data_IF_554179178614
#
_entry.id   IF_554179178614
#
_cell.length_a   1.000
_cell.length_b   1.000
_cell.length_c   1.000
_cell.angle_alpha   90.00
_cell.angle_beta   90.00
_cell.angle_gamma   90.00
#
_symmetry.space_group_name_H-M   'P 1'
#
loop_
_entity.id
_entity.type
_entity.pdbx_description
1 polymer ?
#
# COMPACT_ATOMS: atom_id res chain seq x y z
N UNK A 1 25.62 27.03 25.80
CA UNK A 1 25.83 27.38 24.78
C UNK A 1 24.80 25.85 24.08
N UNK A 2 23.45 26.76 23.81
CA UNK A 2 22.58 25.29 22.95
C UNK A 2 22.82 25.48 21.88
N UNK A 3 23.45 24.25 21.63
CA UNK A 3 23.33 24.24 19.72
C UNK A 3 22.13 23.87 19.09
N UNK A 4 21.40 24.73 18.40
CA UNK A 4 20.07 24.14 17.99
C UNK A 4 20.66 22.93 16.57
N UNK A 5 20.20 22.05 16.57
CA UNK A 5 20.75 20.95 15.67
C UNK A 5 19.23 21.03 14.75
N UNK A 6 19.41 21.94 14.08
CA UNK A 6 18.07 22.09 12.48
C UNK A 6 18.90 21.24 11.64
N UNK A 7 17.85 20.07 11.49
CA UNK A 7 18.16 19.53 11.10
C UNK A 7 17.74 19.85 9.25
N UNK A 8 18.30 20.63 8.64
CA UNK A 8 17.81 21.15 7.44
C UNK A 8 17.54 20.32 6.42
N UNK A 9 17.23 20.81 5.25
CA UNK A 9 16.15 19.64 4.03
C UNK A 9 17.61 18.59 3.44
N UNK A 10 18.76 18.93 4.07
CA UNK A 10 19.52 17.94 3.35
C UNK A 10 20.07 16.40 3.82
N UNK A 11 19.48 16.51 5.45
CA UNK A 11 18.88 15.31 6.23
C UNK A 11 17.65 15.15 5.99
N UNK A 12 16.90 15.28 5.19
CA UNK A 12 15.21 15.09 5.25
C UNK A 12 14.90 14.18 3.72
N UNK A 13 15.28 14.54 2.87
CA UNK A 13 15.06 14.03 1.66
C UNK A 13 16.09 12.41 1.55
N UNK A 14 17.36 12.08 2.14
CA UNK A 14 18.07 10.76 2.03
C UNK A 14 17.12 10.21 3.04
N UNK A 15 16.75 10.56 4.23
CA UNK A 15 16.16 9.69 5.14
C UNK A 15 14.49 9.48 4.83
N UNK A 16 13.94 9.90 3.94
CA UNK A 16 12.85 10.00 3.68
C UNK A 16 12.91 8.82 2.40
N UNK A 17 13.98 8.50 1.35
CA UNK A 17 14.17 7.40 0.23
C UNK A 17 14.76 6.73 0.76
N UNK A 18 16.08 6.36 1.46
CA UNK A 18 16.80 5.47 1.78
C UNK A 18 17.10 4.89 2.76
N UNK A 19 15.70 4.71 3.79
CA UNK A 19 15.64 4.47 5.31
C UNK A 19 14.83 2.97 5.51
N UNK A 20 15.16 2.02 4.14
CA UNK A 20 14.49 0.85 4.28
C UNK A 20 14.96 0.02 4.58
N UNK A 21 14.52 -0.44 6.36
CA UNK A 21 15.50 -1.50 7.22
C UNK A 21 14.37 -2.66 6.99
N UNK A 22 14.79 -4.09 6.74
CA UNK A 22 13.96 -5.07 6.37
C UNK A 22 13.35 -6.11 7.53
N UNK A 23 13.27 -5.18 8.74
CA UNK A 23 12.33 -5.14 9.72
C UNK A 23 10.91 -5.37 9.44
N UNK A 24 9.86 -5.33 10.27
CA UNK A 24 8.48 -5.80 9.36
C UNK A 24 8.26 -4.20 10.13
N UNK A 25 8.60 -3.35 11.63
CA UNK A 25 8.65 -2.19 11.88
C UNK A 25 9.02 -1.10 10.52
N UNK A 26 10.50 -1.47 9.93
CA UNK A 26 11.02 -0.40 9.25
C UNK A 26 10.16 -0.19 7.67
N UNK A 27 9.22 -1.33 7.11
CA UNK A 27 8.70 -1.97 5.99
C UNK A 27 7.10 -1.09 6.47
N UNK A 28 6.90 -1.55 7.61
CA UNK A 28 5.57 0.12 7.81
C UNK A 28 5.76 0.79 8.22
N UNK A 29 6.90 1.28 8.48
CA UNK A 29 7.41 2.63 8.62
C UNK A 29 7.40 3.60 7.42
N UNK A 30 8.08 2.82 6.34
CA UNK A 30 8.39 3.11 5.00
C UNK A 30 7.03 3.32 4.09
N UNK A 31 6.07 2.29 3.93
CA UNK A 31 4.83 2.14 3.75
C UNK A 31 4.02 3.32 4.28
N UNK A 32 3.63 3.83 5.44
CA UNK A 32 3.51 5.01 5.96
C UNK A 32 3.77 6.20 5.88
N UNK A 33 5.25 5.98 4.99
CA UNK A 33 5.95 7.33 4.69
C UNK A 33 5.93 7.36 3.40
N UNK A 34 5.15 6.64 2.35
CA UNK A 34 5.22 6.56 0.93
C UNK A 34 4.19 7.98 0.47
N UNK A 35 3.38 8.00 1.15
CA UNK A 35 2.52 9.20 0.64
C UNK A 35 3.31 10.62 0.41
N UNK A 36 4.08 10.78 1.99
CA UNK A 36 5.03 11.54 2.25
C UNK A 36 6.17 12.07 1.10
N UNK A 37 7.04 10.58 0.61
CA UNK A 37 7.31 10.70 -0.42
C UNK A 37 6.90 10.87 -1.85
N UNK A 38 5.63 11.06 -1.95
CA UNK A 38 4.54 11.73 -3.17
C UNK A 38 4.39 12.73 -3.18
N UNK A 39 4.48 13.26 -2.34
CA UNK A 39 4.09 14.73 -1.79
C UNK A 39 5.43 15.45 -1.74
N UNK A 40 6.58 15.04 -0.91
CA UNK A 40 7.87 15.34 -1.34
C UNK A 40 8.00 15.31 -3.27
N UNK A 41 7.61 14.28 -3.83
CA UNK A 41 8.43 14.20 -5.14
C UNK A 41 7.26 15.22 -5.99
N UNK A 42 6.23 15.33 -5.83
CA UNK A 42 5.24 16.27 -5.97
C UNK A 42 5.80 17.86 -6.14
N UNK A 43 6.56 18.07 -5.15
CA UNK A 43 6.80 19.41 -4.85
C UNK A 43 8.01 19.80 -5.81
N UNK A 44 8.97 18.20 -5.20
CA UNK A 44 10.41 18.84 -5.98
C UNK A 44 10.30 18.78 -7.32
N UNK A 45 9.03 18.23 -7.89
CA UNK A 45 8.45 18.27 -9.96
C UNK A 45 7.74 19.52 -9.86
N UNK A 46 6.87 20.56 -9.28
CA UNK A 46 6.81 21.42 -9.06
C UNK A 46 7.79 22.47 -9.11
N UNK A 47 8.63 22.29 -8.74
CA UNK A 47 9.86 23.18 -8.43
C UNK A 47 10.91 22.89 -9.57
N UNK A 48 10.68 21.88 -10.28
CA UNK A 48 11.72 21.67 -11.49
C UNK A 48 10.75 22.29 -12.47
N UNK A 49 9.44 22.02 -12.85
CA UNK A 49 8.65 22.27 -13.18
C UNK A 49 8.78 24.39 -13.67
N UNK A 50 8.86 25.24 -12.60
CA UNK A 50 9.37 26.07 -12.46
C UNK A 50 10.23 26.46 -13.02
N UNK A 51 11.72 26.09 -12.91
CA UNK A 51 12.92 25.82 -12.83
C UNK A 51 13.10 25.63 -14.13
N UNK A 52 12.23 24.52 -15.24
CA UNK A 52 12.75 24.31 -16.43
C UNK A 52 11.60 25.05 -17.55
N UNK A 53 10.84 25.75 -16.75
CA UNK A 53 9.92 27.11 -17.47
C UNK A 53 10.52 28.39 -17.61
N UNK A 54 11.41 28.34 -16.68
CA UNK A 54 12.52 29.91 -16.28
C UNK A 54 14.02 29.44 -17.28
N UNK A 55 14.06 28.00 -17.67
CA UNK A 55 15.23 28.11 -18.32
C UNK A 55 14.47 28.23 -19.99
N UNK A 56 13.03 27.66 -19.77
CA UNK A 56 12.75 27.98 -21.22
C UNK A 56 12.65 29.34 -21.67
N UNK A 57 11.87 29.86 -21.22
CA UNK A 57 11.69 31.37 -20.95
C UNK A 57 13.13 32.14 -21.72
N UNK A 58 14.36 31.50 -21.13
CA UNK A 58 15.78 31.80 -21.55
C UNK A 58 16.08 31.24 -22.62
N UNK A 59 15.93 30.00 -23.08
CA UNK A 59 16.66 29.36 -24.39
C UNK A 59 15.65 28.70 -25.41
N UNK A 60 14.48 28.96 -25.00
CA UNK A 60 13.17 28.62 -26.21
C UNK A 60 13.54 27.00 -26.80
N UNK A 61 13.91 26.41 -25.75
CA UNK A 61 14.06 25.02 -26.07
C UNK A 61 13.00 24.06 -25.66
N UNK A 62 11.82 23.53 -26.84
CA UNK A 62 10.71 23.09 -27.17
C UNK A 62 10.38 21.46 -26.45
N UNK A 63 11.68 21.31 -25.63
CA UNK A 63 11.44 19.33 -25.16
C UNK A 63 11.09 19.35 -24.09
N UNK A 64 11.69 20.38 -23.27
CA UNK A 64 11.50 20.52 -21.70
C UNK A 64 10.38 20.40 -21.33
N UNK A 65 9.33 21.38 -22.30
CA UNK A 65 8.10 21.52 -21.73
C UNK A 65 7.38 20.12 -21.95
N UNK A 66 7.34 19.28 -22.75
CA UNK A 66 6.98 18.48 -23.21
C UNK A 66 7.51 17.02 -21.91
N UNK A 67 8.33 17.01 -21.66
CA UNK A 67 9.15 16.44 -20.45
C UNK A 67 7.92 16.92 -18.80
N UNK A 68 8.42 17.96 -18.66
CA UNK A 68 7.44 18.41 -17.37
C UNK A 68 6.01 18.29 -18.02
N UNK A 69 5.67 18.72 -18.75
CA UNK A 69 3.87 18.43 -18.77
C UNK A 69 3.60 16.56 -18.32
N UNK A 70 4.31 15.50 -18.99
CA UNK A 70 4.21 14.51 -18.83
C UNK A 70 4.24 14.21 -17.49
N UNK A 71 5.28 14.43 -16.56
CA UNK A 71 5.62 13.70 -15.71
C UNK A 71 4.50 14.53 -14.45
N UNK A 72 4.43 15.87 -14.64
CA UNK A 72 3.26 16.24 -13.70
C UNK A 72 2.00 15.55 -13.80
N UNK A 73 1.44 15.23 -15.33
CA UNK A 73 0.13 14.20 -14.92
C UNK A 73 0.51 12.83 -14.54
N UNK A 74 1.23 11.99 -14.73
CA UNK A 74 2.27 10.90 -13.97
C UNK A 74 1.38 11.30 -12.48
N UNK A 75 2.30 11.59 -11.81
CA UNK A 75 2.60 12.39 -10.45
C UNK A 75 0.75 12.26 -10.24
N UNK A 76 0.04 13.48 -10.75
CA UNK A 76 -0.90 13.85 -10.18
C UNK A 76 -1.90 12.98 -10.25
N UNK A 77 -2.25 12.29 -11.38
CA UNK A 77 -3.08 10.85 -11.73
C UNK A 77 -2.61 9.57 -10.76
N UNK A 78 -1.58 9.48 -10.57
CA UNK A 78 -0.89 8.72 -9.74
C UNK A 78 -1.11 8.90 -7.97
N UNK A 79 -1.16 10.22 -7.34
CA UNK A 79 -1.17 10.63 -6.73
C UNK A 79 -2.45 9.83 -5.36
N UNK A 80 -3.80 10.08 -5.57
CA UNK A 80 -4.70 9.17 -5.15
C UNK A 80 -4.60 7.44 -5.14
N UNK A 81 -3.85 7.17 -5.45
CA UNK A 81 -3.50 5.67 -5.35
C UNK A 81 -2.25 5.35 -4.35
N UNK A 82 -1.54 6.29 -4.71
CA UNK A 82 -0.06 6.50 -3.36
C UNK A 82 -0.57 6.74 -2.14
N UNK A 83 -2.29 7.85 -2.11
CA UNK A 83 -2.10 8.27 -0.95
C UNK A 83 -3.08 7.83 -0.04
N UNK A 84 -3.91 6.80 -0.92
CA UNK A 84 -4.43 5.47 -0.16
C UNK A 84 -4.36 4.33 -0.06
N UNK A 85 -3.13 3.63 -0.80
CA UNK A 85 -2.26 2.65 -0.05
C UNK A 85 -1.22 3.05 1.05
N UNK A 86 -0.88 4.10 1.17
CA UNK A 86 0.28 4.49 2.24
C UNK A 86 -0.93 4.69 3.58
N UNK A 87 -2.10 5.14 3.45
CA UNK A 87 -2.99 5.72 4.33
C UNK A 87 -4.19 4.68 5.05
N UNK A 88 -4.31 3.29 4.29
CA UNK A 88 -5.42 2.82 4.59
C UNK A 88 -4.73 1.65 5.62
N UNK A 89 -4.22 0.88 5.79
CA UNK A 89 -3.37 0.22 6.87
C UNK A 89 -3.36 0.67 7.54
N UNK A 90 -2.96 1.67 8.40
CA UNK A 90 -2.95 2.56 9.32
C UNK A 90 -3.94 3.28 9.72
N UNK A 91 -5.50 3.66 8.78
CA UNK A 91 -6.85 3.74 9.64
C UNK A 91 -7.21 2.45 10.88
N UNK A 92 -7.87 3.34 11.81
CA UNK A 92 -8.41 2.32 12.89
C UNK A 92 -9.13 0.98 11.90
N UNK A 93 -8.62 -0.40 12.00
CA UNK A 93 -8.79 -1.49 11.63
C UNK A 93 -10.69 -1.82 11.86
N UNK A 94 -11.34 -2.08 10.68
CA UNK A 94 -12.67 -2.42 11.17
C UNK A 94 -12.64 -3.82 11.68
N UNK A 95 -12.44 -3.90 13.13
CA UNK A 95 -13.11 -5.34 14.18
C UNK A 95 -14.67 -5.26 13.98
N UNK A 96 -14.57 -6.96 14.06
CA UNK A 96 -16.12 -6.96 14.28
C UNK A 96 -16.54 -8.51 14.99
N UNK A 97 -17.45 -8.52 15.85
CA UNK A 97 -17.98 -10.18 15.73
C UNK A 97 -18.60 -10.85 15.20
N UNK A 98 -19.01 -11.39 14.30
CA UNK A 98 -18.91 -12.52 13.11
C UNK A 98 -18.99 -13.53 13.71
N UNK A 99 -20.08 -14.34 13.91
CA UNK A 99 -20.50 -15.80 13.94
C UNK A 99 -19.52 -16.74 14.62
N UNK A 100 -19.26 -16.54 15.76
CA UNK A 100 -18.55 -17.01 16.93
C UNK A 100 -16.91 -16.31 16.95
N UNK A 101 -16.54 -15.64 15.47
CA UNK A 101 -15.38 -15.03 15.55
C UNK A 101 -14.70 -13.90 15.41
N UNK A 102 -13.64 -13.04 15.59
CA UNK A 102 -13.15 -12.05 15.58
C UNK A 102 -12.44 -11.53 13.94
N UNK A 103 -13.27 -10.59 13.66
CA UNK A 103 -13.18 -10.83 12.10
C UNK A 103 -12.60 -9.04 11.92
N UNK A 104 -11.71 -9.33 11.42
CA UNK A 104 -10.86 -7.47 10.92
C UNK A 104 -10.88 -7.86 9.18
N UNK A 105 -11.75 -6.82 9.10
CA UNK A 105 -11.63 -5.80 7.48
C UNK A 105 -10.89 -5.12 7.27
N UNK A 106 -10.16 -5.31 6.10
CA UNK A 106 -9.58 -4.33 5.23
C UNK A 106 -9.95 -3.26 4.64
N UNK A 107 -9.28 -1.97 4.70
CA UNK A 107 -10.58 -0.56 4.34
C UNK A 107 -10.29 -0.86 2.79
N UNK A 108 -11.61 -0.22 2.27
CA UNK A 108 -11.53 0.19 0.90
C UNK A 108 -10.86 1.44 0.19
N UNK A 109 -10.32 1.77 0.88
CA UNK A 109 -9.50 2.93 0.56
C UNK A 109 -8.59 2.93 -1.04
N UNK A 110 -7.97 1.90 -1.01
CA UNK A 110 -7.07 1.47 -1.85
C UNK A 110 -7.39 1.12 -3.07
N UNK A 111 -8.41 0.35 -3.60
CA UNK A 111 -9.44 0.09 -4.54
C UNK A 111 -9.95 1.79 -5.16
N UNK A 112 -10.30 2.57 -3.94
CA UNK A 112 -11.28 3.74 -4.23
C UNK A 112 -9.79 4.74 -4.83
N UNK A 113 -8.42 4.49 -4.45
CA UNK A 113 -7.29 4.99 -4.54
C UNK A 113 -7.33 4.84 -6.55
N UNK A 114 -6.62 3.90 -6.53
CA UNK A 114 -7.07 3.37 -7.88
C UNK A 114 -7.96 3.30 -9.24
N UNK A 115 -9.26 3.74 -8.49
CA UNK A 115 -10.30 4.16 -9.88
C UNK A 115 -10.19 5.49 -9.93
N UNK A 116 -10.00 6.80 -8.67
CA UNK A 116 -9.72 7.83 -8.69
C UNK A 116 -8.51 8.39 -10.06
N UNK A 117 -7.27 7.49 -9.63
CA UNK A 117 -6.52 7.39 -10.33
C UNK A 117 -6.96 6.96 -11.73
N UNK A 118 -7.33 6.03 -12.04
CA UNK A 118 -7.60 6.07 -13.77
C UNK A 118 -8.59 6.74 -14.23
N UNK A 119 -10.05 7.58 -13.36
CA UNK A 119 -10.43 8.66 -13.85
C UNK A 119 -9.92 9.76 -14.28
N UNK A 120 -8.78 10.18 -13.22
CA UNK A 120 -7.76 11.14 -13.54
C UNK A 120 -6.98 10.72 -15.13
N UNK A 121 -6.52 9.62 -15.48
CA UNK A 121 -5.79 9.78 -16.41
C UNK A 121 -6.78 9.51 -18.01
N UNK A 122 -7.81 8.78 -17.85
CA UNK A 122 -8.87 8.97 -19.34
C UNK A 122 -9.13 10.52 -19.35
N UNK A 123 -9.41 11.15 -18.07
CA UNK A 123 -9.52 12.56 -18.41
C UNK A 123 -8.70 13.54 -19.21
N UNK A 124 -7.46 13.01 -18.63
CA UNK A 124 -6.34 13.29 -19.34
C UNK A 124 -6.21 13.55 -20.54
N UNK A 125 -6.57 11.95 -20.71
CA UNK A 125 -6.18 11.34 -22.31
C UNK A 125 -7.49 12.53 -22.98
N UNK A 126 -8.61 12.34 -22.59
CA UNK A 126 -9.37 13.24 -23.50
C UNK A 126 -9.44 14.61 -23.42
N UNK A 127 -8.85 15.31 -22.70
CA UNK A 127 -8.75 17.02 -22.51
C UNK A 127 -7.94 16.92 -23.79
N UNK A 128 -6.48 16.17 -23.67
CA UNK A 128 -5.53 16.30 -24.85
C UNK A 128 -6.36 15.99 -26.56
N UNK A 129 -7.04 15.01 -26.02
CA UNK A 129 -7.39 15.10 -27.72
C UNK A 129 -8.45 16.01 -28.16
N UNK A 130 -9.26 16.27 -27.03
CA UNK A 130 -10.02 17.61 -27.31
C UNK A 130 -9.41 18.63 -27.93
N UNK A 131 -8.72 19.41 -26.99
CA UNK A 131 -7.66 20.61 -27.34
C UNK A 131 -6.57 20.13 -28.64
N UNK A 132 -6.23 19.54 -28.72
CA UNK A 132 -5.61 18.92 -30.53
C UNK A 132 -6.25 19.53 -31.09
N UNK A 133 -7.30 18.62 -31.57
CA UNK A 133 -8.83 19.21 -32.15
C UNK A 133 -8.59 20.90 -32.58
N UNK A 134 -9.09 21.63 -31.54
CA UNK A 134 -9.53 22.83 -31.15
C UNK A 134 -8.11 23.78 -31.38
N UNK A 135 -6.63 22.93 -31.25
CA UNK A 135 -5.33 24.41 -31.84
C UNK A 135 -5.03 23.67 -33.02
N UNK A 136 -5.83 22.43 -34.14
CA UNK A 136 -5.22 22.03 -35.40
C UNK A 136 -3.77 21.18 -34.79
N UNK A 137 -3.31 21.42 -34.03
CA UNK A 137 -1.90 20.89 -34.02
C UNK A 137 -1.89 18.94 -33.30
N UNK A 138 -3.16 18.56 -33.98
CA UNK A 138 -3.30 17.03 -33.45
C UNK A 138 -2.02 16.00 -32.99
N UNK A 139 -1.08 16.15 -33.73
CA UNK A 139 0.13 15.08 -34.31
C UNK A 139 1.17 15.86 -32.90
N UNK A 140 0.93 17.05 -32.23
CA UNK A 140 1.33 17.48 -31.07
C UNK A 140 0.95 16.29 -29.99
N UNK A 141 -0.16 17.35 -30.04
CA UNK A 141 -1.52 16.55 -28.89
C UNK A 141 -1.64 15.19 -28.81
N UNK A 142 -1.56 14.47 -29.73
CA UNK A 142 -1.40 12.61 -29.70
C UNK A 142 -0.25 12.32 -28.74
N UNK A 143 0.26 12.63 -28.92
CA UNK A 143 2.00 12.18 -27.92
C UNK A 143 1.71 12.50 -26.31
N UNK A 144 0.81 13.67 -26.14
CA UNK A 144 0.47 13.58 -24.84
C UNK A 144 -1.30 13.31 -24.24
N UNK A 145 -1.61 12.87 -25.19
CA UNK A 145 -2.65 12.19 -25.01
C UNK A 145 -2.53 10.70 -24.87
N UNK A 146 -1.18 9.71 -25.66
CA UNK A 146 -1.21 8.03 -25.67
C UNK A 146 -0.75 8.17 -24.57
N UNK A 147 0.03 8.83 -23.72
CA UNK A 147 0.70 8.32 -22.10
C UNK A 147 -0.32 8.12 -21.00
N UNK A 148 -0.85 8.79 -20.86
CA UNK A 148 -2.33 8.79 -20.39
C UNK A 148 -3.33 7.99 -20.55
N UNK A 149 -3.32 7.48 -21.92
CA UNK A 149 -4.27 6.48 -22.52
C UNK A 149 -3.35 5.34 -22.46
N UNK A 150 -2.50 5.32 -22.11
CA UNK A 150 -1.71 3.77 -22.20
C UNK A 150 -1.73 3.68 -20.43
N UNK A 151 -1.91 4.49 -19.93
CA UNK A 151 -1.86 4.59 -18.47
C UNK A 151 -3.47 3.83 -17.96
N UNK A 152 -3.84 4.91 -18.78
CA UNK A 152 -5.93 4.38 -18.74
C UNK A 152 -6.23 3.02 -19.02
N UNK A 153 -5.49 2.67 -20.16
CA UNK A 153 -5.48 1.56 -20.86
C UNK A 153 -4.79 0.24 -20.13
N UNK A 154 -3.40 0.66 -19.25
CA UNK A 154 -2.86 -0.71 -18.74
C UNK A 154 -4.12 -0.45 -16.94
N UNK A 155 -4.40 0.37 -16.77
CA UNK A 155 -5.77 0.63 -15.25
C UNK A 155 -7.12 0.00 -15.67
N UNK A 156 -7.09 -0.07 -17.03
CA UNK A 156 -8.22 -0.68 -17.70
C UNK A 156 -8.48 -2.29 -17.91
N UNK A 157 -7.27 -2.32 -18.65
CA UNK A 157 -6.95 -3.83 -18.47
C UNK A 157 -6.39 -4.68 -17.61
N UNK A 158 -6.75 -4.12 -16.09
CA UNK A 158 -6.71 -4.63 -14.75
C UNK A 158 -8.37 -5.20 -14.59
N UNK A 159 -9.25 -4.95 -15.67
CA UNK A 159 -10.41 -5.33 -15.55
C UNK A 159 -11.30 -4.57 -14.35
N UNK A 160 -10.93 -3.49 -13.79
CA UNK A 160 -11.53 -2.78 -12.62
C UNK A 160 -12.79 -2.36 -12.49
N UNK A 161 -13.69 -2.58 -13.74
CA UNK A 161 -14.74 -1.84 -14.17
C UNK A 161 -16.34 -3.42 -13.55
N UNK A 162 -15.69 -4.43 -13.99
CA UNK A 162 -15.89 -5.71 -14.37
C UNK A 162 -16.02 -6.25 -13.09
N UNK A 163 -14.61 -6.10 -12.53
CA UNK A 163 -14.21 -6.82 -11.13
C UNK A 163 -14.70 -5.49 -10.26
N UNK A 164 -15.48 -4.68 -10.64
CA UNK A 164 -15.06 -3.28 -9.67
C UNK A 164 -16.54 -3.54 -8.71
N UNK A 165 -17.29 -4.06 -8.93
CA UNK A 165 -18.72 -4.61 -7.83
C UNK A 165 -17.60 -6.14 -7.18
N UNK A 166 -17.15 -6.57 -7.82
CA UNK A 166 -16.41 -7.45 -6.94
C UNK A 166 -15.68 -7.43 -5.89
N UNK A 167 -14.39 -6.62 -6.18
CA UNK A 167 -13.06 -6.26 -5.64
C UNK A 167 -14.10 -5.24 -4.69
N UNK A 168 -14.97 -4.56 -4.64
CA UNK A 168 -15.74 -3.52 -3.87
C UNK A 168 -16.10 -4.18 -2.72
N UNK A 169 -16.75 -5.74 -3.10
CA UNK A 169 -17.63 -6.60 -2.08
C UNK A 169 -16.59 -7.35 -1.68
N UNK A 170 -15.58 -8.31 -1.85
CA UNK A 170 -14.44 -8.69 -1.38
C UNK A 170 -13.19 -7.71 -1.17
N UNK A 171 -13.51 -8.05 -0.27
CA UNK A 171 -12.10 -7.26 1.35
C UNK A 171 -11.58 -8.31 1.69
N UNK A 172 -10.49 -7.83 1.70
CA UNK A 172 -9.53 -8.65 2.90
C UNK A 172 -9.98 -8.56 4.42
N UNK A 173 -9.87 -10.19 4.58
CA UNK A 173 -10.54 -11.00 6.04
C UNK A 173 -9.45 -11.66 6.92
N UNK A 174 -9.43 -11.07 7.94
CA UNK A 174 -8.64 -11.91 8.70
C UNK A 174 -9.00 -12.48 10.26
N UNK A 175 -9.44 -13.02 10.03
CA UNK A 175 -10.57 -13.71 10.87
C UNK A 175 -9.60 -14.48 12.20
N UNK A 176 -10.16 -14.12 13.19
CA UNK A 176 -9.52 -14.76 14.29
C UNK A 176 -10.36 -15.80 15.28
N UNK A 177 -10.16 -17.21 15.04
CA UNK A 177 -10.92 -18.00 15.90
C UNK A 177 -10.18 -18.48 17.52
N UNK A 178 -10.65 -19.42 18.09
CA UNK A 178 -10.37 -19.95 19.19
C UNK A 178 -8.68 -20.84 18.88
N UNK A 179 -9.37 -21.26 17.37
CA UNK A 179 -8.42 -22.74 17.29
C UNK A 179 -7.36 -22.15 16.33
N UNK A 180 -7.79 -20.96 15.56
CA UNK A 180 -6.41 -20.25 14.66
C UNK A 180 -7.28 -18.67 13.81
N UNK A 181 -6.10 -18.74 13.01
CA UNK A 181 -6.20 -17.61 12.43
C UNK A 181 -6.51 -17.62 10.72
N UNK A 182 -7.35 -17.22 10.09
CA UNK A 182 -7.69 -17.62 9.16
C UNK A 182 -7.37 -16.01 7.84
N UNK A 183 -7.07 -15.98 6.94
CA UNK A 183 -6.32 -15.21 5.95
C UNK A 183 -7.37 -15.36 4.85
N UNK A 184 -8.14 -14.51 4.52
CA UNK A 184 -8.39 -13.94 2.94
C UNK A 184 -8.18 -12.77 2.60
N UNK A 185 -7.04 -13.01 1.65
CA UNK A 185 -6.93 -11.89 0.84
C UNK A 185 -7.18 -11.59 -0.43
N UNK A 186 -8.14 -10.78 -0.47
CA UNK A 186 -9.05 -10.03 -1.64
C UNK A 186 -8.36 -10.39 -2.84
N UNK A 187 -8.48 -10.67 -3.82
CA UNK A 187 -8.02 -10.47 -5.24
C UNK A 187 -7.01 -9.45 -5.45
N UNK A 188 -6.07 -9.50 -6.00
CA UNK A 188 -5.38 -8.37 -6.76
C UNK A 188 -5.95 -8.30 -7.66
N UNK A 189 -5.58 -7.07 -8.55
CA UNK A 189 -5.74 -6.53 -9.56
C UNK A 189 -4.93 -7.23 -10.57
N UNK A 190 -5.35 -7.84 -11.88
CA UNK A 190 -4.56 -8.73 -12.51
C UNK A 190 -3.22 -8.38 -13.15
N UNK A 191 -2.94 -7.43 -13.08
CA UNK A 191 -1.47 -6.62 -13.21
C UNK A 191 -0.65 -7.23 -11.89
N UNK A 192 -1.26 -7.46 -10.80
CA UNK A 192 -0.25 -8.05 -9.64
C UNK A 192 -0.46 -9.80 -9.80
N UNK A 193 -1.14 -10.27 -10.91
CA UNK A 193 -1.23 -11.83 -11.46
C UNK A 193 -0.26 -12.59 -11.53
N UNK A 194 1.47 -11.83 -12.29
CA UNK A 194 2.49 -12.32 -12.21
C UNK A 194 2.93 -12.97 -11.09
N UNK A 195 2.47 -11.45 -10.33
CA UNK A 195 3.24 -11.50 -9.07
C UNK A 195 2.79 -12.99 -7.63
N UNK A 196 1.03 -13.22 -8.19
CA UNK A 196 0.58 -14.63 -7.80
C UNK A 196 1.17 -15.59 -8.28
N UNK A 197 1.71 -15.71 -9.82
CA UNK A 197 2.40 -16.70 -10.53
C UNK A 197 3.69 -17.51 -10.40
N UNK A 198 4.45 -16.29 -9.72
CA UNK A 198 6.02 -16.19 -9.61
C UNK A 198 6.81 -17.17 -8.41
N UNK A 199 5.89 -17.05 -7.64
CA UNK A 199 5.99 -17.39 -6.49
C UNK A 199 5.58 -18.48 -6.06
N UNK A 200 6.35 -20.16 -5.76
CA UNK A 200 5.40 -21.36 -5.88
C UNK A 200 5.65 -21.36 -4.21
N UNK A 201 3.63 -21.37 -4.28
CA UNK A 201 3.55 -21.37 -2.46
C UNK A 201 2.45 -20.54 -2.15
N UNK A 202 1.97 -19.62 -2.94
CA UNK A 202 1.12 -18.46 -2.75
C UNK A 202 -0.53 -18.66 -3.05
N UNK A 203 -1.31 -18.41 -1.84
CA UNK A 203 -2.61 -18.66 -1.69
C UNK A 203 -3.21 -17.62 -1.61
N UNK A 204 -5.03 -17.17 -2.05
CA UNK A 204 -6.02 -15.62 -1.66
C UNK A 204 -5.91 -16.52 -0.43
N UNK A 205 -6.01 -17.51 -0.02
CA UNK A 205 -6.49 -18.19 1.54
C UNK A 205 -4.82 -18.95 2.31
N UNK A 206 -5.04 -18.61 3.53
CA UNK A 206 -4.39 -19.19 4.12
C UNK A 206 -4.83 -19.24 5.37
N UNK A 207 -4.88 -20.35 6.28
CA UNK A 207 -5.48 -21.09 7.38
C UNK A 207 -4.27 -22.02 8.51
N UNK A 208 -4.23 -21.59 9.60
CA UNK A 208 -3.36 -22.38 10.11
C UNK A 208 -3.84 -22.08 11.96
N UNK A 209 -3.35 -23.04 12.34
CA UNK A 209 -4.07 -23.21 14.21
C UNK A 209 -2.51 -22.63 15.00
N UNK A 210 -3.37 -21.91 15.85
CA UNK A 210 -2.42 -21.50 16.62
C UNK A 210 -1.60 -22.32 17.52
N UNK A 211 -1.63 -23.58 17.76
CA UNK A 211 -0.61 -24.99 17.91
C UNK A 211 0.34 -25.16 17.45
N UNK A 212 0.50 -24.39 15.96
CA UNK A 212 1.55 -24.67 15.04
C UNK A 212 2.39 -23.86 15.23
N UNK A 213 2.16 -22.81 16.07
CA UNK A 213 3.14 -21.08 16.69
C UNK A 213 3.91 -20.49 15.41
N UNK A 214 3.03 -20.67 14.10
CA UNK A 214 3.36 -19.71 12.89
C UNK A 214 3.82 -18.61 13.42
N UNK A 215 5.05 -18.08 12.47
CA UNK A 215 5.64 -16.33 12.87
C UNK A 215 5.73 -16.05 11.59
N UNK A 216 6.04 -14.88 11.31
CA UNK A 216 6.26 -13.86 9.91
C UNK A 216 7.72 -14.24 9.86
N UNK A 217 8.56 -14.90 9.11
CA UNK A 217 9.72 -15.50 8.84
C UNK A 217 10.67 -14.34 7.53
N UNK A 218 9.77 -14.00 6.69
CA UNK A 218 10.33 -13.38 5.58
C UNK A 218 9.22 -12.13 5.26
N UNK A 219 10.07 -11.36 4.20
CA UNK A 219 8.91 -10.46 3.98
C UNK A 219 9.73 -9.46 2.39
N UNK A 220 9.73 -10.32 1.68
CA UNK A 220 9.79 -9.41 0.40
C UNK A 220 8.66 -9.02 -0.10
N UNK A 221 9.30 -7.35 -0.16
CA UNK A 221 8.29 -5.93 -0.53
C UNK A 221 8.45 -5.98 -2.16
N UNK A 222 9.72 -6.58 -3.08
CA UNK A 222 9.78 -6.65 -4.65
C UNK A 222 8.36 -7.59 -5.26
N UNK A 223 7.94 -8.76 -4.24
CA UNK A 223 7.45 -9.37 -5.04
C UNK A 223 5.87 -9.89 -3.75
N UNK A 224 5.84 -8.74 -3.22
CA UNK A 224 4.77 -8.59 -2.10
C UNK A 224 4.54 -10.16 -1.42
N UNK A 225 5.36 -10.42 -0.84
CA UNK A 225 5.19 -11.57 -0.44
C UNK A 225 5.77 -11.78 1.09
N UNK A 226 4.56 -12.62 1.82
CA UNK A 226 5.01 -13.03 2.94
C UNK A 226 5.37 -14.08 3.16
N UNK A 227 6.50 -14.73 3.73
CA UNK A 227 6.70 -16.10 4.05
C UNK A 227 6.30 -16.41 5.93
N UNK A 228 5.44 -17.12 5.73
CA UNK A 228 4.89 -17.45 6.94
C UNK A 228 5.39 -18.92 7.71
N UNK A 229 5.92 -19.48 8.47
CA UNK A 229 6.46 -20.51 8.91
C UNK A 229 6.23 -21.13 10.29
N UNK A 230 5.95 -22.32 10.44
CA UNK A 230 5.77 -22.86 11.29
C UNK A 230 7.23 -23.56 11.69
N UNK A 231 7.18 -24.26 13.21
CA UNK A 231 8.48 -25.49 13.05
C UNK A 231 8.23 -26.67 12.18
N UNK A 232 9.62 -26.40 11.29
CA UNK A 232 9.70 -27.04 9.85
C UNK A 232 9.27 -28.56 9.91
N UNK A 233 9.79 -28.87 11.50
CA UNK A 233 10.33 -30.27 11.67
C UNK A 233 8.89 -30.92 12.30
N UNK A 234 7.61 -30.43 12.54
CA UNK A 234 6.39 -30.46 12.84
C UNK A 234 5.21 -30.44 11.88
N UNK A 235 5.61 -29.53 11.52
CA UNK A 235 4.03 -28.67 10.38
C UNK A 235 4.54 -28.78 9.22
N UNK A 236 3.31 -29.43 8.22
CA UNK A 236 3.52 -28.76 6.82
C UNK A 236 3.73 -27.00 6.89
N UNK A 237 4.69 -26.69 6.21
CA UNK A 237 5.19 -25.35 5.88
C UNK A 237 6.27 -24.93 5.15
N UNK A 238 6.67 -24.02 4.41
CA UNK A 238 6.01 -22.75 5.22
C UNK A 238 4.67 -22.29 3.71
N UNK A 239 4.13 -21.72 4.56
CA UNK A 239 2.84 -20.91 3.53
C UNK A 239 3.45 -19.52 3.55
N UNK A 240 3.12 -19.28 1.77
CA UNK A 240 3.51 -17.88 1.54
C UNK A 240 2.05 -16.95 1.54
N UNK A 241 1.99 -15.76 1.57
CA UNK A 241 0.86 -14.89 1.61
C UNK A 241 1.30 -14.27 0.61
N UNK A 242 1.03 -13.80 -0.33
CA UNK A 242 0.69 -12.60 -1.41
C UNK A 242 0.19 -11.67 -1.31
N UNK A 243 0.49 -10.43 -0.51
CA UNK A 243 -0.67 -9.49 -0.31
C UNK A 243 0.31 -8.23 -0.21
N UNK A 244 -0.37 -7.36 -0.94
CA UNK A 244 -0.01 -5.92 -1.22
C UNK A 244 -0.23 -5.41 0.72
N UNK A 245 -1.26 -5.61 1.16
CA UNK A 245 -1.68 -5.15 2.24
C UNK A 245 -2.78 -6.29 3.18
N UNK A 246 -2.72 -6.43 4.30
CA UNK A 246 -3.58 -7.44 5.05
C UNK A 246 -4.84 -6.32 5.68
N UNK A 247 -4.63 -5.19 5.25
CA UNK A 247 -5.66 -4.77 6.38
C UNK A 247 -5.20 -4.00 7.77
N UNK A 248 -4.30 -4.67 8.52
CA UNK A 248 -3.47 -4.18 9.47
C UNK A 248 -2.07 -3.56 9.02
N UNK A 249 -1.24 -3.47 9.38
CA UNK A 249 0.38 -3.29 9.44
C UNK A 249 0.70 -4.61 9.80
N UNK A 250 2.08 -5.07 9.24
CA UNK A 250 2.88 -6.24 9.63
C UNK A 250 3.17 -6.62 10.85
N UNK A 251 3.50 -5.46 11.44
CA UNK A 251 3.51 -5.09 13.08
C UNK A 251 2.72 -5.33 13.90
N UNK A 252 1.57 -5.12 13.10
CA UNK A 252 -0.22 -5.52 14.28
C UNK A 252 -0.15 -6.82 13.99
N UNK A 253 0.28 -7.61 12.14
CA UNK A 253 -0.18 -8.82 12.60
C UNK A 253 0.87 -10.12 13.48
N UNK A 254 1.97 -9.39 13.68
CA UNK A 254 3.25 -9.50 14.33
C UNK A 254 2.79 -9.72 15.89
N UNK A 255 2.33 -8.79 16.20
CA UNK A 255 1.51 -8.76 17.93
C UNK A 255 0.25 -9.02 17.87
N UNK A 256 -0.27 -9.31 17.25
CA UNK A 256 -1.81 -10.58 16.88
C UNK A 256 -1.29 -12.05 17.12
N UNK A 257 -0.03 -11.83 16.44
CA UNK A 257 0.06 -13.28 16.01
C UNK A 257 1.02 -14.41 17.13
N UNK A 258 2.05 -13.32 17.89
CA UNK A 258 3.03 -13.41 19.14
C UNK A 258 2.23 -13.49 20.26
N UNK A 259 0.91 -12.21 20.35
CA UNK A 259 0.25 -12.44 21.45
C UNK A 259 -0.38 -13.89 21.83
N UNK A 260 -1.60 -13.91 21.11
CA UNK A 260 -2.05 -15.55 21.12
C UNK A 260 -1.32 -17.03 21.22
N UNK A 261 0.17 -16.73 20.48
CA UNK A 261 1.14 -17.34 20.64
C UNK A 261 1.74 -17.93 22.07
N UNK A 262 1.85 -16.89 22.65
CA UNK A 262 2.54 -16.28 24.35
C UNK A 262 1.23 -16.65 25.43
N UNK A 263 0.17 -16.22 24.79
CA UNK A 263 -1.29 -15.88 25.91
C UNK A 263 -2.10 -17.34 25.66
N UNK A 264 -2.18 -18.47 25.48
CA UNK A 264 -3.51 -19.37 24.74
C UNK A 264 -4.65 -19.49 25.85
N UNK A 265 -4.52 -19.06 27.16
CA UNK A 265 -5.59 -18.13 27.78
C UNK A 265 -6.50 -17.47 27.53
N UNK A 266 -6.16 -16.39 26.65
CA UNK A 266 -6.46 -15.28 26.01
C UNK A 266 -7.49 -15.71 24.61
N UNK A 267 -7.14 -17.14 23.93
CA UNK A 267 -7.75 -17.75 23.03
C UNK A 267 -9.08 -17.72 23.35
N UNK A 268 -10.13 -18.12 24.18
CA UNK A 268 -11.24 -17.95 24.20
C UNK A 268 -11.87 -17.00 24.16
N UNK A 269 -11.39 -16.04 24.41
CA UNK A 269 -12.06 -14.49 24.59
C UNK A 269 -12.02 -14.45 22.56
N UNK A 270 -11.70 -15.02 21.74
CA UNK A 270 -12.07 -14.72 20.43
C UNK A 270 -13.07 -15.85 19.84
N UNK A 271 -13.62 -16.34 20.99
CA UNK A 271 -15.30 -16.64 20.43
C UNK A 271 -16.56 -15.77 21.27
N UNK A 272 -15.88 -14.91 22.05
CA UNK A 272 -16.78 -13.92 22.58
C UNK A 272 -16.48 -12.27 22.01
N UNK A 273 -17.58 -11.57 22.10
CA UNK A 273 -17.55 -10.17 21.78
C UNK A 273 -16.49 -9.42 22.64
N UNK A 274 -16.37 -10.15 23.58
CA UNK A 274 -15.10 -9.38 24.15
C UNK A 274 -13.60 -9.41 23.56
N UNK A 275 -13.24 -10.33 23.08
CA UNK A 275 -12.58 -10.77 21.85
C UNK A 275 -11.85 -9.52 21.16
N UNK A 276 -13.32 -8.40 20.62
CA UNK A 276 -12.63 -7.37 19.88
C UNK A 276 -12.27 -6.47 20.80
N UNK A 277 -12.41 -6.28 21.66
CA UNK A 277 -11.67 -5.06 22.68
C UNK A 277 -10.31 -6.06 22.78
N UNK A 278 -9.82 -6.73 22.99
CA UNK A 278 -8.61 -7.35 22.83
C UNK A 278 -7.90 -7.12 21.94
N UNK A 279 -8.40 -7.31 21.40
CA UNK A 279 -7.43 -7.49 19.57
C UNK A 279 -7.14 -5.80 19.14
N UNK A 280 -8.28 -5.05 19.62
CA UNK A 280 -8.70 -3.28 19.60
C UNK A 280 -7.02 -3.27 20.36
N UNK A 281 -7.19 -3.57 21.16
CA UNK A 281 -6.15 -2.98 22.56
C UNK A 281 -4.59 -3.48 21.86
N UNK A 282 -4.30 -4.81 21.65
CA UNK A 282 -3.70 -5.24 21.37
C UNK A 282 -2.68 -4.69 19.85
N UNK A 283 -3.29 -3.92 18.72
CA UNK A 283 -2.92 -3.26 17.39
C UNK A 283 -3.26 -2.08 17.87
N UNK A 284 -3.62 -1.53 18.76
CA UNK A 284 -3.29 -0.19 19.23
C UNK A 284 -1.65 0.12 19.85
N UNK A 285 -1.65 -1.23 20.63
CA UNK A 285 -0.12 -0.96 21.45
C UNK A 285 0.77 -1.02 20.61
N UNK A 286 0.27 -2.13 19.39
CA UNK A 286 1.57 -2.21 17.89
C UNK A 286 1.79 -0.85 17.44
N UNK A 287 0.34 -0.69 17.63
CA UNK A 287 0.91 1.06 16.50
C UNK A 287 1.14 2.30 17.57
N UNK A 288 0.95 1.87 18.69
CA UNK A 288 1.81 3.22 19.61
C UNK A 288 3.58 3.04 19.56
N UNK A 289 3.77 1.57 19.70
CA UNK A 289 5.28 1.18 19.28
C UNK A 289 5.73 1.48 17.95
N UNK A 290 5.13 1.68 16.95
CA UNK A 290 5.54 1.71 15.91
C UNK A 290 5.71 3.54 15.50
N UNK A 291 4.64 4.41 16.35
CA UNK A 291 5.01 6.03 16.32
C UNK A 291 6.12 6.19 17.70
N UNK A 292 6.64 5.44 18.50
CA UNK A 292 7.19 5.58 19.48
C UNK A 292 8.64 5.38 18.85
N UNK A 293 8.96 4.71 18.03
CA UNK A 293 9.83 3.85 17.54
C UNK A 293 10.73 5.32 16.79
N UNK A 294 9.87 5.80 16.05
CA UNK A 294 10.43 7.09 15.35
C UNK A 294 10.74 8.27 16.07
N UNK A 295 10.84 8.59 17.28
CA UNK A 295 10.77 9.55 18.04
C UNK A 295 11.78 9.14 18.56
N UNK A 296 12.65 7.94 18.98
CA UNK A 296 14.36 7.54 19.59
C UNK A 296 15.04 7.89 18.57
N UNK A 297 14.62 7.72 17.07
CA UNK A 297 15.48 7.81 15.84
C UNK A 297 15.94 9.36 15.39
N UNK A 298 14.38 10.59 15.45
CA UNK A 298 14.31 11.67 15.18
C UNK A 298 15.32 12.26 16.23
#
# INVERSE_FOLDING_TARGET
MARSRRRGISGFLPNIFSNRDESLAGEDQWRRSEWKRALVGTIILAVGIAIVEGIFRLTHFQSFRTVVILVSLILTAGFPQMACDSVAPFLRPRISFVDGHVVIRGERLTSIGRLASYVLFSAFAIFFIISGFIAHELVRTFHFALIPACFAYFLYSMNPLRDFTATLSDRSTTTLATEGITFHMAHHLSVDADLESTSSGCGSDASFRWDHNVKIYDLSTTSYHVDLLADPDTYDGPWGLCCRTIGIPFTGLDALMRHFNEHPEDRPLLATPQGVDLVNDILSQARSELTTRKGKHA
#
